data_IF_004864848269
#
_entry.id   IF_004864848269
#
_cell.length_a   1.000
_cell.length_b   1.000
_cell.length_c   1.000
_cell.angle_alpha   90.00
_cell.angle_beta   90.00
_cell.angle_gamma   90.00
#
_symmetry.space_group_name_H-M   'P 1'
#
loop_
_entity.id
_entity.type
_entity.pdbx_description
1 polymer ?
#
# COMPACT_ATOMS: atom_id res chain seq x y z
N UNK A 1 -2.62 -26.94 -5.01
CA UNK A 1 -3.19 -25.76 -4.75
C UNK A 1 -2.18 -24.52 -3.97
N UNK A 2 -1.79 -23.55 -4.70
CA UNK A 2 -1.08 -23.01 -3.94
C UNK A 2 -1.76 -22.22 -2.32
N UNK A 3 -0.99 -21.87 -1.59
CA UNK A 3 -1.30 -20.91 -0.59
C UNK A 3 -0.97 -19.54 -0.75
N UNK A 4 -0.39 -18.72 -1.53
CA UNK A 4 0.46 -17.58 -1.98
C UNK A 4 -1.06 -17.47 -2.73
N UNK A 5 -1.69 -16.14 -2.82
CA UNK A 5 -1.81 -14.98 -3.42
C UNK A 5 -1.77 -14.91 -4.88
N UNK A 6 -3.04 -14.68 -6.15
CA UNK A 6 -2.69 -15.13 -7.29
C UNK A 6 -2.70 -13.32 -7.56
N UNK A 7 -2.67 -12.40 -6.94
CA UNK A 7 -3.08 -11.00 -7.27
C UNK A 7 -2.86 -10.22 -6.04
N UNK A 8 -1.99 -9.07 -5.67
CA UNK A 8 -1.75 -8.29 -4.96
C UNK A 8 -2.08 -7.12 -5.50
N UNK A 9 -2.48 -6.20 -4.39
CA UNK A 9 -1.89 -4.90 -5.18
C UNK A 9 -1.16 -4.69 -3.65
N UNK A 10 -0.23 -3.68 -3.98
CA UNK A 10 0.90 -3.33 -3.12
C UNK A 10 0.97 -1.79 -3.12
N UNK A 11 0.88 -1.23 -2.11
CA UNK A 11 0.89 -0.08 -2.27
C UNK A 11 2.16 0.60 -0.73
N UNK A 12 3.30 1.53 -1.07
CA UNK A 12 4.19 1.73 -0.58
C UNK A 12 3.90 3.29 -0.02
N UNK A 13 4.13 3.45 1.51
CA UNK A 13 4.20 5.02 1.53
C UNK A 13 5.07 5.26 2.63
N UNK A 14 5.72 6.22 2.31
CA UNK A 14 6.22 7.67 3.28
C UNK A 14 5.59 8.80 3.34
N UNK A 15 5.22 9.11 4.37
CA UNK A 15 4.60 10.28 4.92
C UNK A 15 5.13 11.06 5.99
N UNK A 16 5.21 12.41 5.83
CA UNK A 16 6.23 13.86 6.63
C UNK A 16 5.39 13.33 8.28
N UNK A 17 6.48 13.60 8.54
CA UNK A 17 6.43 12.80 10.25
C UNK A 17 5.34 13.69 10.64
N UNK A 18 5.38 15.22 10.34
CA UNK A 18 4.16 16.23 11.26
C UNK A 18 3.01 16.16 11.12
N UNK A 19 2.35 15.13 10.00
CA UNK A 19 1.04 14.61 9.83
C UNK A 19 0.91 12.73 9.93
N UNK A 20 2.14 12.23 10.27
CA UNK A 20 2.08 10.60 9.95
C UNK A 20 1.02 10.38 11.25
N UNK A 21 0.59 10.95 12.50
CA UNK A 21 -0.42 10.38 13.38
C UNK A 21 -1.60 10.79 12.51
N UNK A 22 -2.32 11.54 12.46
CA UNK A 22 -3.32 12.13 11.53
C UNK A 22 -3.83 11.22 10.10
N UNK A 23 -2.46 10.80 9.40
CA UNK A 23 -2.83 10.43 8.43
C UNK A 23 -3.09 8.38 8.52
N UNK A 24 -2.33 8.32 9.68
CA UNK A 24 -2.18 6.59 10.39
C UNK A 24 -3.95 6.26 10.69
N UNK A 25 -4.40 7.53 11.26
CA UNK A 25 -5.77 7.78 11.63
C UNK A 25 -7.32 7.56 10.75
N UNK A 26 -6.63 8.59 9.40
CA UNK A 26 -7.41 8.63 8.46
C UNK A 26 -7.13 7.04 7.20
N UNK A 27 -6.10 6.65 7.38
CA UNK A 27 -6.01 5.46 6.87
C UNK A 27 -6.90 3.81 7.39
N UNK A 28 -6.71 3.78 8.65
CA UNK A 28 -7.07 2.79 9.52
C UNK A 28 -8.69 3.03 9.49
N UNK A 29 -9.38 4.13 9.43
CA UNK A 29 -10.74 4.32 9.83
C UNK A 29 -11.52 4.84 8.42
N UNK A 30 -10.96 4.96 7.95
CA UNK A 30 -11.65 5.56 6.41
C UNK A 30 -11.14 4.80 5.06
N UNK A 31 -10.02 5.05 4.69
CA UNK A 31 -9.56 4.65 3.64
C UNK A 31 -9.04 2.80 3.57
N UNK A 32 -8.46 2.28 4.08
CA UNK A 32 -8.99 0.75 4.53
C UNK A 32 -10.06 0.11 4.10
N UNK A 33 -11.20 0.29 5.26
CA UNK A 33 -12.19 0.42 4.87
C UNK A 33 -13.20 0.56 3.46
N UNK A 34 -12.84 1.31 3.03
CA UNK A 34 -13.67 2.19 1.88
C UNK A 34 -12.82 1.06 0.60
N UNK A 35 -11.58 0.91 0.95
CA UNK A 35 -10.80 -0.09 0.05
C UNK A 35 -11.51 -1.59 0.25
N UNK A 36 -11.90 -1.93 1.25
CA UNK A 36 -11.94 -3.06 1.62
C UNK A 36 -13.84 -3.46 1.06
N UNK A 37 -14.26 -2.27 0.89
CA UNK A 37 -15.61 -2.24 0.42
C UNK A 37 -15.56 -2.52 -1.32
N UNK A 38 -14.81 -2.52 -1.74
CA UNK A 38 -14.30 -2.33 -3.55
C UNK A 38 -14.47 -3.72 -4.08
N UNK A 39 -15.60 -3.71 -4.67
CA UNK A 39 -15.87 -5.19 -5.50
C UNK A 39 -14.26 -6.02 -6.36
N UNK A 40 -14.18 -6.86 -5.50
CA UNK A 40 -12.81 -7.37 -5.98
C UNK A 40 -12.01 -7.40 -5.09
N UNK A 41 -11.67 -6.98 -4.08
CA UNK A 41 -11.26 -6.40 -2.90
C UNK A 41 -10.99 -7.87 -2.38
N UNK A 42 -10.39 -8.40 -2.18
CA UNK A 42 -10.96 -9.53 -0.59
C UNK A 42 -10.09 -9.35 0.88
N UNK A 43 -9.57 -8.51 0.73
CA UNK A 43 -8.74 -8.45 2.05
C UNK A 43 -7.81 -7.82 1.99
N UNK A 44 -7.25 -7.25 3.24
CA UNK A 44 -6.33 -5.72 2.71
C UNK A 44 -5.90 -5.69 4.27
N UNK A 45 -4.42 -5.51 4.65
CA UNK A 45 -3.69 -5.13 5.68
C UNK A 45 -2.67 -4.45 5.81
N UNK A 46 -2.49 -3.62 6.14
CA UNK A 46 -1.53 -2.62 6.84
C UNK A 46 -0.46 -2.77 7.29
N UNK A 47 0.91 -2.44 6.96
CA UNK A 47 2.28 -3.11 7.78
C UNK A 47 3.15 -2.06 7.60
N UNK A 48 4.35 -1.95 8.66
CA UNK A 48 4.91 -0.66 8.65
C UNK A 48 6.65 -1.19 8.98
N UNK A 49 7.60 -0.74 8.14
CA UNK A 49 9.18 -1.70 8.76
C UNK A 49 9.40 -1.72 10.10
N UNK A 50 9.88 -2.21 10.43
CA UNK A 50 10.28 -2.63 12.08
C UNK A 50 11.63 -2.43 11.80
N UNK A 51 12.45 -1.47 12.87
CA UNK A 51 14.16 -1.64 12.61
C UNK A 51 14.49 -0.77 11.50
N UNK A 52 15.45 -0.76 11.12
CA UNK A 52 16.53 -0.53 10.07
C UNK A 52 16.04 -1.06 8.67
N UNK A 53 15.77 0.01 7.44
CA UNK A 53 15.89 -0.28 6.16
C UNK A 53 16.76 -0.51 5.49
N UNK A 54 17.42 -1.39 5.11
CA UNK A 54 18.82 -1.30 4.10
C UNK A 54 18.53 -1.31 2.47
N UNK A 55 19.38 -0.56 2.07
CA UNK A 55 19.03 -0.68 0.63
C UNK A 55 20.17 -0.98 0.27
N UNK A 56 20.15 -1.75 -0.95
CA UNK A 56 21.51 -2.29 -1.43
C UNK A 56 20.88 -2.30 -2.91
N UNK A 57 22.32 -1.12 -3.47
CA UNK A 57 22.21 -1.18 -4.91
C UNK A 57 23.51 -1.20 -5.51
N UNK A 58 24.11 -1.39 -6.82
CA UNK A 58 25.58 -2.13 -7.60
C UNK A 58 26.43 -3.15 -6.36
N UNK A 59 25.52 -3.43 -5.64
CA UNK A 59 26.17 -4.24 -4.18
C UNK A 59 26.75 -3.70 -3.39
N UNK A 60 26.11 -2.09 -3.01
CA UNK A 60 26.68 -1.48 -1.92
C UNK A 60 24.93 -1.65 -1.09
N UNK A 61 25.27 -1.61 0.01
CA UNK A 61 24.34 -1.55 1.11
C UNK A 61 24.12 -0.06 1.93
N UNK A 62 23.09 0.13 2.34
CA UNK A 62 23.41 1.60 2.80
C UNK A 62 22.30 1.95 3.71
N UNK A 63 22.08 2.20 4.86
CA UNK A 63 20.86 2.41 5.99
C UNK A 63 20.05 3.64 5.21
N UNK A 64 18.16 3.16 5.32
CA UNK A 64 17.55 4.13 4.77
C UNK A 64 16.83 4.92 6.13
N UNK A 65 16.83 5.77 6.83
CA UNK A 65 16.56 6.18 8.15
C UNK A 65 15.01 6.60 8.66
N UNK A 66 14.29 6.30 7.24
CA UNK A 66 12.74 6.64 7.28
C UNK A 66 11.86 5.36 7.26
N UNK A 67 11.03 5.75 7.96
CA UNK A 67 9.44 4.39 8.27
C UNK A 67 9.23 4.37 6.93
N UNK A 68 8.93 3.22 6.19
CA UNK A 68 7.80 2.59 5.15
C UNK A 68 6.71 2.07 5.54
N UNK A 69 5.63 2.45 5.22
CA UNK A 69 3.84 1.56 5.75
C UNK A 69 4.01 0.95 4.23
N UNK A 70 3.34 -0.24 4.51
CA UNK A 70 3.32 -0.95 3.22
C UNK A 70 1.52 -1.33 3.51
N UNK A 71 0.62 -1.22 2.61
CA UNK A 71 -0.54 -2.05 2.18
C UNK A 71 -0.49 -3.03 1.62
N UNK A 72 -1.32 -4.33 1.92
CA UNK A 72 -1.03 -5.26 1.04
C UNK A 72 -2.92 -6.07 0.78
N UNK A 73 -3.44 -5.53 -0.54
CA UNK A 73 -4.63 -6.25 -0.98
C UNK A 73 -4.78 -7.14 -1.63
N UNK A 74 -5.34 -8.17 -1.30
CA UNK A 74 -5.34 -9.70 -2.14
C UNK A 74 -6.67 -8.84 -3.04
N UNK A 75 -6.37 -9.35 -3.99
CA UNK A 75 -7.55 -8.91 -5.17
C UNK A 75 -7.88 -10.37 -6.13
N UNK A 76 -9.49 -10.45 -6.68
CA UNK A 76 -9.56 -11.21 -7.74
C UNK A 76 -9.19 -11.43 -8.68
N UNK A 77 -8.76 -10.12 -9.45
CA UNK A 77 -7.44 -9.80 -10.60
C UNK A 77 -7.29 -8.96 -11.02
N UNK A 78 -6.34 -8.34 -11.55
CA UNK A 78 -5.88 -6.90 -12.17
C UNK A 78 -6.68 -6.38 -12.04
N UNK A 79 -7.33 -6.29 -12.85
CA UNK A 79 -8.80 -5.41 -13.67
C UNK A 79 -9.48 -4.95 -12.28
N UNK A 80 -9.35 -5.25 -11.38
CA UNK A 80 -10.16 -4.53 -10.31
C UNK A 80 -9.89 -3.41 -9.58
N UNK A 81 -8.63 -2.97 -9.79
CA UNK A 81 -8.08 -1.55 -9.77
C UNK A 81 -9.05 -0.50 -10.58
N UNK A 82 -9.53 -1.13 -11.95
CA UNK A 82 -9.82 -0.04 -13.01
C UNK A 82 -11.69 -0.22 -12.47
N UNK A 83 -11.94 -0.64 -11.44
CA UNK A 83 -13.48 -0.62 -11.38
C UNK A 83 -13.66 0.94 -11.33
N UNK A 84 -15.21 1.02 -11.21
CA UNK A 84 -15.60 3.00 -11.12
C UNK A 84 -15.33 2.56 -9.46
N UNK A 85 -15.55 1.98 -8.58
CA UNK A 85 -15.53 2.18 -6.86
C UNK A 85 -14.19 1.90 -6.32
N UNK A 86 -13.34 1.30 -6.87
CA UNK A 86 -11.91 1.11 -6.61
C UNK A 86 -11.44 2.68 -6.87
N UNK A 87 -11.72 3.11 -8.23
CA UNK A 87 -11.24 4.62 -9.12
C UNK A 87 -11.58 6.47 -8.24
N UNK A 88 -12.85 5.52 -7.66
CA UNK A 88 -13.51 6.63 -7.08
C UNK A 88 -13.12 6.30 -5.07
N UNK A 89 -12.30 5.82 -5.37
CA UNK A 89 -11.75 5.74 -3.80
C UNK A 89 -10.29 6.20 -3.79
N UNK A 90 -9.49 5.67 -4.55
CA UNK A 90 -8.14 5.76 -5.00
C UNK A 90 -7.87 7.45 -4.43
N UNK A 91 -6.50 7.33 -3.69
CA UNK A 91 -6.45 8.80 -3.56
C UNK A 91 -5.67 9.31 -2.15
N UNK A 92 -4.80 10.29 -1.87
CA UNK A 92 -4.92 10.71 -0.67
C UNK A 92 -5.16 11.79 -0.06
N UNK A 93 -6.26 12.40 -1.14
CA UNK A 93 -7.04 13.91 -0.44
C UNK A 93 -6.33 14.24 -0.19
N UNK A 94 -6.46 15.04 1.30
CA UNK A 94 -5.75 16.12 1.85
C UNK A 94 -4.53 15.94 2.37
N UNK A 95 -3.79 14.54 2.10
CA UNK A 95 -2.57 14.08 2.46
C UNK A 95 -1.80 14.24 1.20
N UNK A 96 -2.31 14.46 0.10
CA UNK A 96 -1.54 14.34 -1.04
C UNK A 96 0.01 14.90 -1.28
N UNK A 97 -0.28 16.46 -0.52
CA UNK A 97 1.03 16.91 -0.54
C UNK A 97 2.33 16.25 0.18
N UNK A 98 2.15 15.76 1.31
CA UNK A 98 3.30 15.39 2.43
C UNK A 98 2.65 13.45 2.04
N UNK A 99 2.65 13.08 0.93
CA UNK A 99 2.67 11.57 0.87
C UNK A 99 3.89 11.13 -0.82
N UNK A 100 4.26 10.14 -0.16
CA UNK A 100 5.51 9.76 -1.47
C UNK A 100 4.63 7.88 -1.87
N UNK A 101 4.02 8.01 -2.46
CA UNK A 101 3.76 6.76 -2.51
C UNK A 101 3.96 5.93 -4.03
N UNK A 102 4.22 4.79 -3.79
CA UNK A 102 4.10 3.29 -4.95
C UNK A 102 2.85 2.82 -4.78
N UNK A 103 2.58 1.94 -6.18
CA UNK A 103 1.11 1.40 -6.21
C UNK A 103 1.64 0.37 -7.26
N UNK A 104 1.43 -1.09 -6.98
CA UNK A 104 1.55 -1.61 -8.34
C UNK A 104 0.70 -3.19 -7.74
N UNK A 105 0.37 -3.61 -8.87
CA UNK A 105 -0.39 -4.99 -8.88
C UNK A 105 0.86 -5.96 -9.52
N UNK A 106 0.99 -6.82 -8.62
CA UNK A 106 1.41 -8.08 -8.84
C UNK A 106 0.59 -9.39 -9.10
N UNK A 107 1.26 -10.35 -9.78
CA UNK A 107 0.86 -11.07 -10.34
C UNK A 107 2.08 -12.20 -10.18
N UNK A 108 1.96 -13.75 -9.68
CA UNK A 108 3.08 -14.72 -9.79
C UNK A 108 3.58 -14.60 -10.92
N UNK A 109 5.16 -14.93 -10.95
CA UNK A 109 6.57 -14.59 -11.91
C UNK A 109 6.67 -15.49 -12.33
N UNK A 110 5.83 -16.87 -12.15
CA UNK A 110 6.39 -17.85 -13.02
C UNK A 110 5.23 -19.16 -12.94
#
# INVERSE_FOLDING_TARGET
>A
MSEFPECLLIVTVEVDAAIETEWNRWYDTVHLPDALRCPGVRRGRRYVSSGEIAETIAGKTEKAGRRIYTTIYELDDPSVIATPEFQAMRGWYQFAPHVRSRTQVIVPAG
#
